data_IF_728504976704
#
_entry.id   IF_728504976704
#
_cell.length_a   1.000
_cell.length_b   1.000
_cell.length_c   1.000
_cell.angle_alpha   90.00
_cell.angle_beta   90.00
_cell.angle_gamma   90.00
#
_symmetry.space_group_name_H-M   'P 1'
#
loop_
_entity.id
_entity.type
_entity.pdbx_description
1 polymer ?
#
# COMPACT_ATOMS: atom_id res chain seq x y z
N UNK A 1 -18.59 6.43 2.21
CA UNK A 1 -18.40 5.73 3.10
C UNK A 1 -16.87 4.55 3.15
N UNK A 2 -15.92 4.60 4.70
CA UNK A 2 -14.67 4.10 4.08
C UNK A 2 -14.28 3.14 4.20
N UNK A 3 -13.47 2.10 3.32
CA UNK A 3 -13.14 1.38 3.55
C UNK A 3 -11.41 1.28 4.00
N UNK A 4 -11.25 0.37 4.46
CA UNK A 4 -9.49 0.39 5.33
C UNK A 4 -8.70 -0.15 4.73
N UNK A 5 -7.09 -0.06 4.69
CA UNK A 5 -6.22 -0.97 3.98
C UNK A 5 -5.45 -1.64 5.02
N UNK A 6 -5.80 -1.39 6.53
CA UNK A 6 -5.45 -1.96 7.74
C UNK A 6 -6.17 -2.31 8.65
N UNK A 7 -5.74 -2.49 9.92
CA UNK A 7 -6.53 -2.52 11.20
C UNK A 7 -6.24 -1.01 11.78
N UNK A 8 -4.93 -0.39 11.69
CA UNK A 8 -4.90 1.15 12.09
C UNK A 8 -5.38 2.04 11.23
N UNK A 9 -5.60 1.91 10.00
CA UNK A 9 -6.92 2.74 9.24
C UNK A 9 -8.33 2.56 9.87
N UNK A 10 -8.61 1.63 9.99
CA UNK A 10 -9.72 0.92 10.52
C UNK A 10 -10.39 1.83 11.68
N UNK A 11 -9.23 1.43 12.96
CA UNK A 11 -9.56 2.46 14.28
C UNK A 11 -9.51 3.98 14.17
N UNK A 12 -8.58 4.28 13.22
CA UNK A 12 -8.80 5.46 12.93
C UNK A 12 -9.98 5.97 12.71
N UNK A 13 -10.92 5.47 11.32
CA UNK A 13 -12.27 5.78 10.67
C UNK A 13 -13.22 6.00 11.80
N UNK A 14 -12.95 5.07 13.00
CA UNK A 14 -14.04 4.88 13.91
C UNK A 14 -13.35 5.58 14.61
N UNK A 15 -12.71 6.42 15.35
CA UNK A 15 -12.52 7.47 16.24
C UNK A 15 -12.78 8.35 15.97
N UNK A 16 -12.63 9.03 14.50
CA UNK A 16 -13.07 10.24 14.02
C UNK A 16 -14.35 10.01 13.74
N UNK A 17 -15.46 9.02 14.02
CA UNK A 17 -16.33 8.34 13.55
C UNK A 17 -17.45 8.82 12.08
N UNK A 18 -16.26 8.39 11.42
CA UNK A 18 -16.65 8.27 10.36
C UNK A 18 -17.24 6.57 9.95
N UNK A 19 -17.86 6.86 8.81
CA UNK A 19 -18.93 5.65 7.85
C UNK A 19 -17.95 4.60 7.61
N UNK A 20 -17.40 3.50 8.14
CA UNK A 20 -16.71 2.28 8.22
C UNK A 20 -17.31 1.37 7.33
N UNK A 21 -17.15 0.86 5.83
CA UNK A 21 -17.76 -0.12 5.37
C UNK A 21 -16.68 -0.96 4.68
N UNK A 22 -16.81 -1.68 3.83
CA UNK A 22 -16.26 -2.90 3.31
C UNK A 22 -16.13 -3.36 1.85
N UNK A 23 -15.02 -4.05 0.86
CA UNK A 23 -15.56 -4.01 -0.68
C UNK A 23 -16.38 -4.87 -0.91
N UNK A 24 -17.25 -6.11 -0.10
CA UNK A 24 -17.96 -6.28 -0.30
C UNK A 24 -19.32 -5.57 -0.16
N UNK A 25 -19.80 -4.90 0.76
CA UNK A 25 -20.56 -3.76 0.41
C UNK A 25 -20.35 -2.60 -0.93
N UNK A 26 -18.68 -2.26 -1.00
CA UNK A 26 -19.07 -1.00 -1.83
C UNK A 26 -17.38 -1.32 -2.60
N UNK A 27 -17.50 -2.36 -3.86
CA UNK A 27 -16.42 -3.17 -4.35
C UNK A 27 -15.60 -2.09 -5.19
N UNK A 28 -16.73 -0.97 -5.64
CA UNK A 28 -15.81 0.23 -6.47
C UNK A 28 -15.91 1.34 -5.40
N UNK A 29 -14.59 1.91 -5.48
CA UNK A 29 -14.07 3.64 -5.01
C UNK A 29 -14.28 4.68 -5.85
N UNK A 30 -14.36 5.57 -5.57
CA UNK A 30 -14.21 6.94 -6.03
C UNK A 30 -13.35 7.53 -5.84
N UNK A 31 -12.51 7.38 -4.52
CA UNK A 31 -11.25 7.93 -4.46
C UNK A 31 -10.21 7.26 -2.97
N UNK A 32 -9.13 6.40 -3.58
CA UNK A 32 -8.42 5.61 -2.45
C UNK A 32 -7.13 7.27 -2.25
N UNK A 33 -6.64 6.92 -0.51
CA UNK A 33 -5.62 7.95 -0.71
C UNK A 33 -4.84 7.43 0.20
N UNK A 34 -3.99 7.30 0.24
CA UNK A 34 -3.03 6.64 1.03
C UNK A 34 -1.12 7.08 1.32
N UNK A 35 -0.62 6.77 1.76
CA UNK A 35 0.72 6.78 1.59
C UNK A 35 1.99 6.17 1.02
N UNK A 36 3.24 6.58 0.84
CA UNK A 36 4.53 5.70 -0.23
C UNK A 36 5.53 5.71 1.05
N UNK A 37 6.22 4.47 0.58
CA UNK A 37 7.64 4.81 1.03
C UNK A 37 8.49 5.03 0.13
N UNK A 38 8.31 5.08 -0.88
CA UNK A 38 8.81 6.04 -1.92
C UNK A 38 8.18 6.10 -3.17
N UNK A 39 8.46 7.21 -4.49
CA UNK A 39 7.71 7.86 -5.17
C UNK A 39 8.77 8.03 -6.30
N UNK A 40 8.54 7.46 -7.85
CA UNK A 40 9.36 8.09 -8.49
C UNK A 40 8.94 9.04 -9.79
N UNK A 41 9.83 9.58 -10.57
CA UNK A 41 9.31 10.62 -11.53
C UNK A 41 8.16 10.04 -12.46
N UNK A 42 7.78 9.02 -12.49
CA UNK A 42 6.66 8.40 -13.21
C UNK A 42 5.40 7.83 -12.13
N UNK A 43 5.29 8.18 -10.80
CA UNK A 43 4.79 8.01 -9.92
C UNK A 43 4.41 6.47 -10.05
N UNK A 44 5.07 5.48 -9.74
CA UNK A 44 5.92 4.72 -9.52
C UNK A 44 6.44 4.31 -8.25
N UNK A 45 5.61 3.55 -7.23
CA UNK A 45 5.65 3.00 -6.07
C UNK A 45 6.21 2.29 -5.30
N UNK A 46 6.84 2.83 -3.81
CA UNK A 46 7.65 1.40 -3.24
C UNK A 46 6.19 1.93 -2.66
N UNK A 47 5.29 0.94 -1.63
CA UNK A 47 4.51 0.84 -0.71
C UNK A 47 5.08 -0.52 0.33
N UNK A 48 4.14 -0.62 1.24
CA UNK A 48 4.42 -1.66 2.07
C UNK A 48 4.97 -1.89 3.54
N UNK A 49 6.13 -0.91 3.97
CA UNK A 49 6.40 -0.82 4.98
C UNK A 49 5.92 -0.78 6.09
N UNK A 50 4.79 -0.73 6.03
CA UNK A 50 3.97 -1.00 7.69
C UNK A 50 3.24 -2.60 7.27
N UNK A 51 3.44 -3.12 6.64
CA UNK A 51 2.88 -4.33 6.80
C UNK A 51 1.83 -4.77 6.65
N UNK A 52 1.12 -3.95 5.28
CA UNK A 52 -0.37 -4.11 5.05
C UNK A 52 -0.59 -4.04 3.37
N UNK A 53 0.33 -3.99 2.68
CA UNK A 53 0.92 -3.68 1.26
C UNK A 53 -0.10 -4.89 0.54
N UNK A 54 -0.85 -5.69 0.72
CA UNK A 54 -1.88 -6.54 0.05
C UNK A 54 -3.12 -5.70 0.29
N UNK A 55 -3.42 -5.34 1.36
CA UNK A 55 -4.92 -4.79 1.62
C UNK A 55 -4.80 -2.91 0.98
N UNK A 56 -3.58 -2.49 1.27
CA UNK A 56 -3.13 -1.20 0.21
C UNK A 56 -3.99 -1.35 -1.49
N UNK A 57 -2.87 -2.43 -1.56
CA UNK A 57 -3.18 -2.52 -3.82
C UNK A 57 -4.59 -2.99 -3.84
N UNK A 58 -5.24 -3.93 -2.74
CA UNK A 58 -6.45 -4.38 -3.39
C UNK A 58 -7.02 -3.25 -4.12
N UNK A 59 -7.59 -2.06 -2.13
CA UNK A 59 -8.72 -0.67 -1.99
C UNK A 59 -8.19 0.00 -3.19
N UNK A 60 -6.58 0.24 -3.54
CA UNK A 60 -6.23 1.13 -4.45
C UNK A 60 -6.91 0.66 -5.83
N UNK A 61 -6.71 -0.63 -6.50
CA UNK A 61 -7.53 -1.21 -7.59
C UNK A 61 -8.47 -0.95 -7.33
N UNK A 62 -9.72 -0.70 -6.60
CA UNK A 62 -11.00 -0.61 -6.88
C UNK A 62 -11.21 0.57 -6.96
N UNK A 63 -10.04 1.96 -6.96
CA UNK A 63 -10.61 2.84 -6.58
C UNK A 63 -10.42 3.56 -8.34
N UNK A 64 -11.59 4.46 -8.43
CA UNK A 64 -11.49 5.85 -9.82
C UNK A 64 -10.28 6.28 -9.90
N UNK A 65 -10.03 7.05 -8.45
CA UNK A 65 -8.80 7.63 -8.45
C UNK A 65 -7.71 7.43 -7.44
N UNK A 66 -6.68 7.51 -7.62
CA UNK A 66 -5.51 7.00 -6.63
C UNK A 66 -4.28 8.56 -5.59
N UNK A 67 -4.51 8.96 -4.30
CA UNK A 67 -4.02 10.21 -4.69
C UNK A 67 -3.05 9.61 -3.45
N UNK A 68 -2.04 9.58 -3.59
CA UNK A 68 -0.67 9.60 -2.86
C UNK A 68 -0.43 10.64 -1.60
N UNK A 69 -0.23 10.74 -0.63
CA UNK A 69 0.14 12.05 0.25
C UNK A 69 1.28 11.48 0.84
N UNK A 70 2.68 12.05 0.37
CA UNK A 70 3.65 12.08 0.93
C UNK A 70 4.84 13.07 1.18
N UNK A 71 5.87 13.13 2.46
CA UNK A 71 7.03 14.26 2.36
C UNK A 71 7.72 14.38 1.16
N UNK A 72 8.93 15.52 1.48
CA UNK A 72 9.76 15.45 0.08
C UNK A 72 10.84 14.21 0.48
N UNK A 73 10.59 13.48 1.04
CA UNK A 73 11.62 12.60 1.63
C UNK A 73 11.30 11.15 0.75
N UNK A 74 10.37 11.12 0.27
CA UNK A 74 9.95 10.02 -0.82
C UNK A 74 9.67 10.28 -2.40
N UNK A 75 10.49 11.57 -2.41
CA UNK A 75 10.60 11.97 -3.95
C UNK A 75 11.85 11.21 -4.12
N UNK A 76 11.68 11.09 -5.18
CA UNK A 76 13.00 9.82 -5.85
C UNK A 76 13.13 10.22 -7.29
N UNK A 77 13.84 9.83 -8.54
CA UNK A 77 14.41 10.00 -9.67
C UNK A 77 14.01 8.59 -10.09
N UNK A 78 14.62 7.64 -9.34
CA UNK A 78 14.22 6.15 -9.79
C UNK A 78 13.70 5.12 -8.34
N UNK A 79 13.28 4.65 -8.14
CA UNK A 79 12.83 3.50 -7.31
C UNK A 79 14.03 2.78 -6.17
N UNK A 80 14.29 2.48 -5.39
CA UNK A 80 15.31 2.01 -4.25
C UNK A 80 16.03 3.62 -4.28
N UNK A 81 16.18 4.43 -4.57
CA UNK A 81 17.16 5.60 -4.86
C UNK A 81 17.41 6.16 -3.13
N UNK A 82 15.65 6.44 -2.02
CA UNK A 82 15.72 6.82 -0.61
C UNK A 82 15.09 6.11 -0.29
N UNK A 83 14.55 4.56 -0.17
CA UNK A 83 14.49 3.66 -0.18
C UNK A 83 15.28 2.34 -0.25
N UNK A 84 16.21 2.02 1.25
CA UNK A 84 16.88 1.15 0.89
C UNK A 84 16.56 -0.30 2.11
N UNK A 85 15.56 -0.18 2.52
CA UNK A 85 14.73 -0.84 3.47
C UNK A 85 14.70 -2.76 2.29
N UNK A 86 15.01 -2.43 1.38
CA UNK A 86 14.43 -3.30 -0.04
C UNK A 86 12.76 -3.33 -0.30
N UNK A 87 12.59 -3.45 -1.37
CA UNK A 87 10.92 -3.95 -1.70
C UNK A 87 10.24 -4.77 -1.04
N UNK A 88 9.10 -4.54 -0.33
CA UNK A 88 8.19 -5.55 0.44
C UNK A 88 7.81 -6.62 -0.35
N UNK A 89 7.67 -7.64 -0.16
CA UNK A 89 6.86 -8.32 -0.54
C UNK A 89 5.83 -9.70 0.04
N UNK A 90 5.03 -9.50 -0.04
CA UNK A 90 3.21 -10.61 0.66
C UNK A 90 3.84 -11.60 0.11
N UNK A 91 4.14 -12.70 0.95
CA UNK A 91 4.11 -14.27 0.23
C UNK A 91 3.75 -15.11 1.70
N UNK A 92 2.86 -16.04 1.34
CA UNK A 92 2.29 -17.52 1.87
C UNK A 92 3.53 -17.49 2.68
N UNK A 93 2.84 -18.08 4.23
CA UNK A 93 3.79 -18.35 4.78
C UNK A 93 4.49 -19.84 4.83
N UNK A 94 4.08 -20.19 4.02
CA UNK A 94 4.90 -22.25 3.35
C UNK A 94 6.06 -21.27 2.55
N UNK A 95 5.65 -20.62 1.88
CA UNK A 95 6.37 -19.91 0.52
C UNK A 95 7.52 -19.21 0.60
N UNK A 96 8.05 -18.85 2.04
CA UNK A 96 8.80 -17.73 2.33
C UNK A 96 10.04 -17.99 1.35
N UNK A 97 10.69 -19.09 1.79
CA UNK A 97 11.98 -19.97 1.66
C UNK A 97 12.17 -20.06 -0.27
N UNK A 98 11.12 -20.84 -0.91
CA UNK A 98 11.31 -20.58 -2.32
C UNK A 98 11.17 -19.45 -2.84
N UNK A 99 10.24 -18.48 -2.58
CA UNK A 99 10.12 -17.00 -2.87
C UNK A 99 11.86 -16.07 -2.73
N UNK A 100 12.06 -16.24 -1.57
CA UNK A 100 13.32 -15.75 -1.37
C UNK A 100 14.36 -16.41 -2.13
N UNK A 101 14.62 -17.65 -2.43
CA UNK A 101 15.80 -17.78 -3.15
C UNK A 101 15.89 -17.58 -4.71
N UNK A 102 14.26 -17.69 -5.13
CA UNK A 102 13.88 -16.97 -6.69
C UNK A 102 14.19 -15.54 -6.81
N UNK A 103 14.21 -14.63 -5.86
CA UNK A 103 14.48 -13.64 -5.77
C UNK A 103 16.24 -12.83 -5.60
N UNK A 104 16.38 -13.95 -5.07
CA UNK A 104 18.13 -13.99 -4.91
C UNK A 104 19.29 -14.63 -6.30
N UNK A 105 17.96 -14.94 -7.04
CA UNK A 105 18.62 -16.19 -8.23
C UNK A 105 18.07 -14.66 -9.28
N UNK A 106 17.40 -14.07 -9.49
CA UNK A 106 17.15 -13.13 -10.58
C UNK A 106 17.88 -11.26 -10.82
#
# INVERSE_FOLDING_TARGET
SCVPTSFQAKELIRKHHLVLTDLEEHPEIDVAIDGADEVDTNLTLIKGGGGCLAQEKVVASCAKEFIVVADYRKDSTTLGENWKKGIPVEVLPMAYVPAQKKLKSS
#
